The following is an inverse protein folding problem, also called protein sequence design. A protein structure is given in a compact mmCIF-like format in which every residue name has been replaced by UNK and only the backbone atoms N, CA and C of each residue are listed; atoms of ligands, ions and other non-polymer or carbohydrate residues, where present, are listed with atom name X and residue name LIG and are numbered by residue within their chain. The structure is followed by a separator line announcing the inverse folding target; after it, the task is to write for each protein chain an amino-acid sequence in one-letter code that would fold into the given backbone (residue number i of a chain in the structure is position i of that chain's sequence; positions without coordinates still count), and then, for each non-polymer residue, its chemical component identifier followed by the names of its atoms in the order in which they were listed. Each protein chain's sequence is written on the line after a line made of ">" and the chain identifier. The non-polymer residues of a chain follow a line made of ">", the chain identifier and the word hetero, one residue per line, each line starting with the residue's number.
data_IF_704100355452
#
_entry.id   IF_704100355452
#
_cell.length_a   1.000
_cell.length_b   1.000
_cell.length_c   1.000
_cell.angle_alpha   90.00
_cell.angle_beta   90.00
_cell.angle_gamma   90.00
#
_symmetry.space_group_name_H-M   'P 1'
#
loop_
_entity.id
_entity.type
_entity.pdbx_description
1 polymer ?
#
# COMPACT_ATOMS: atom_id res chain seq x y z
N UNK A 1 10.97 -14.96 -0.25
CA UNK A 1 9.88 -14.29 -0.94
C UNK A 1 9.03 -13.58 0.25
N UNK A 2 8.99 -12.54 0.59
CA UNK A 2 8.38 -11.37 2.14
C UNK A 2 7.16 -11.27 1.32
N UNK A 3 6.56 -11.79 -0.05
CA UNK A 3 5.51 -11.40 -0.34
C UNK A 3 4.53 -12.39 -0.07
N UNK A 4 4.62 -13.52 0.11
CA UNK A 4 3.64 -14.57 0.12
C UNK A 4 3.26 -14.54 1.72
N UNK A 5 4.00 -14.67 2.41
CA UNK A 5 3.81 -14.25 3.83
C UNK A 5 2.55 -13.77 4.28
N UNK A 6 1.80 -12.45 3.49
CA UNK A 6 0.72 -11.22 3.81
C UNK A 6 0.06 -12.07 3.03
N UNK A 7 -1.61 -12.73 4.14
CA UNK A 7 -2.51 -13.20 3.34
C UNK A 7 -3.44 -11.80 2.66
N UNK A 8 -2.77 -11.68 1.67
CA UNK A 8 -3.62 -10.44 0.90
C UNK A 8 -4.54 -11.38 0.27
N UNK A 9 -5.82 -10.55 0.09
CA UNK A 9 -6.56 -11.43 -0.80
C UNK A 9 -6.17 -10.65 -2.49
N UNK A 10 -6.43 -11.52 -3.53
CA UNK A 10 -6.21 -10.84 -4.68
C UNK A 10 -6.56 -9.49 -5.00
N UNK A 11 -7.75 -9.33 -4.40
CA UNK A 11 -7.86 -7.56 -4.55
C UNK A 11 -7.21 -6.62 -4.18
N UNK A 12 -7.02 -7.45 -2.88
CA UNK A 12 -5.81 -5.85 -2.25
C UNK A 12 -4.67 -6.10 -2.68
N UNK A 13 -3.91 -7.31 -3.10
CA UNK A 13 -2.86 -7.48 -4.17
C UNK A 13 -2.85 -6.31 -5.51
N UNK A 14 -3.83 -6.71 -6.24
CA UNK A 14 -4.05 -5.97 -6.97
C UNK A 14 -4.20 -4.36 -6.86
N UNK A 15 -4.70 -4.08 -5.28
CA UNK A 15 -4.78 -2.66 -4.86
C UNK A 15 -3.50 -1.51 -4.95
N UNK A 16 -2.25 -2.89 -4.66
CA UNK A 16 -1.32 -2.34 -3.90
C UNK A 16 -0.73 -2.42 -4.78
N UNK A 17 -0.55 -3.09 -6.16
CA UNK A 17 0.01 -2.72 -7.47
C UNK A 17 -0.16 -1.47 -8.29
N UNK A 18 -1.37 -1.03 -7.83
CA UNK A 18 -2.03 -0.23 -8.65
C UNK A 18 -1.53 2.00 -7.85
N UNK A 19 -1.62 1.61 -6.42
CA UNK A 19 -0.79 2.35 -5.40
C UNK A 19 0.71 2.40 -5.95
N UNK A 20 1.53 1.58 -6.26
CA UNK A 20 2.44 1.43 -5.91
C UNK A 20 3.15 1.61 -7.46
N UNK A 21 2.09 1.36 -8.54
CA UNK A 21 2.12 2.35 -9.89
C UNK A 21 2.05 3.58 -9.62
N UNK A 22 1.00 3.89 -8.91
CA UNK A 22 1.02 5.83 -9.19
C UNK A 22 2.36 6.39 -8.42
N UNK A 23 2.64 5.88 -7.20
CA UNK A 23 3.87 6.34 -6.95
C UNK A 23 4.62 6.23 -7.34
N UNK A 24 4.93 5.61 -8.53
CA UNK A 24 6.55 5.31 -9.35
C UNK A 24 6.09 6.47 -10.26
N UNK A 25 4.48 6.84 -10.72
CA UNK A 25 4.08 7.37 -12.00
C UNK A 25 4.53 9.35 -11.09
N UNK A 26 4.06 9.23 -10.13
CA UNK A 26 4.93 10.37 -9.21
C UNK A 26 5.79 10.65 -9.12
N UNK A 27 6.59 10.07 -8.93
CA UNK A 27 8.15 10.00 -8.73
C UNK A 27 8.54 9.88 -9.84
N UNK A 28 8.19 9.76 -11.52
CA UNK A 28 8.57 10.28 -12.27
C UNK A 28 9.40 8.92 -12.82
N UNK A 29 9.74 7.38 -12.50
CA UNK A 29 9.80 6.38 -12.26
C UNK A 29 8.60 5.74 -13.51
N UNK A 30 9.97 5.11 -14.88
CA UNK A 30 9.41 4.40 -15.38
C UNK A 30 8.76 3.19 -15.15
N UNK A 31 9.35 2.59 -14.44
CA UNK A 31 8.80 0.58 -13.80
C UNK A 31 8.65 1.19 -12.33
N UNK A 32 8.22 0.39 -11.35
CA UNK A 32 7.67 0.03 -10.39
C UNK A 32 9.21 -0.42 -9.75
N UNK A 33 9.18 0.06 -8.40
CA UNK A 33 10.57 -0.32 -8.35
C UNK A 33 10.47 -0.81 -6.64
N UNK A 34 11.24 -1.45 -5.99
CA UNK A 34 10.92 -2.13 -4.51
C UNK A 34 10.54 -0.84 -3.24
N UNK A 35 10.75 0.46 -3.80
CA UNK A 35 10.76 1.46 -2.93
C UNK A 35 9.07 1.95 -3.10
N UNK A 36 8.64 1.79 -4.08
CA UNK A 36 7.12 2.32 -4.28
C UNK A 36 6.41 0.98 -3.91
N UNK A 37 6.42 -0.04 -3.63
CA UNK A 37 5.82 -0.79 -3.19
C UNK A 37 5.63 -1.10 -1.93
N UNK A 38 7.49 -0.62 -0.96
CA UNK A 38 7.06 -0.61 0.49
C UNK A 38 6.27 0.44 1.01
N UNK A 39 6.31 1.86 0.13
CA UNK A 39 5.54 3.41 -0.02
C UNK A 39 4.13 2.80 0.18
N UNK A 40 3.22 2.13 -0.70
CA UNK A 40 2.25 1.24 -1.12
C UNK A 40 1.62 0.61 0.07
N UNK A 41 2.52 0.00 0.96
CA UNK A 41 2.39 -1.18 1.79
C UNK A 41 2.28 -0.20 2.91
N UNK A 42 2.75 0.97 2.82
CA UNK A 42 2.91 1.42 4.60
C UNK A 42 1.25 2.39 4.43
N UNK A 43 0.72 3.05 3.17
CA UNK A 43 -0.12 3.58 3.31
C UNK A 43 -0.83 2.72 3.60
N UNK A 44 -1.43 1.06 3.31
CA UNK A 44 -2.28 0.24 3.67
C UNK A 44 -2.09 0.14 5.14
N UNK A 45 -1.02 -0.14 5.97
CA UNK A 45 -1.08 -0.36 7.54
C UNK A 45 -1.72 1.15 7.79
N UNK A 46 -1.74 2.00 7.29
CA UNK A 46 -2.41 3.42 7.72
C UNK A 46 -4.25 3.57 7.43
N UNK A 47 -4.39 2.83 6.65
CA UNK A 47 -5.65 2.66 5.87
C UNK A 47 -6.08 1.60 6.88
N UNK A 48 -5.47 0.44 7.79
CA UNK A 48 -6.10 -0.69 8.28
C UNK A 48 -6.84 -0.15 9.98
N UNK A 49 -5.95 1.02 10.57
CA UNK A 49 -5.94 1.74 11.65
C UNK A 49 -7.30 2.29 11.84
N UNK A 50 -8.09 1.12 12.55
CA UNK A 50 -9.72 1.80 12.59
C UNK A 50 -9.44 3.22 12.83
N UNK A 51 -10.02 4.13 12.54
CA UNK A 51 -10.70 5.25 13.02
C UNK A 51 -12.08 5.37 13.71
N UNK A 52 -11.32 5.05 15.07
CA UNK A 52 -12.10 4.85 16.33
C UNK A 52 -12.34 6.93 16.31
N UNK A 53 -12.84 7.14 16.05
CA UNK A 53 -13.38 8.49 16.63
C UNK A 53 -12.88 8.96 17.83
N UNK A 54 -12.59 10.11 17.73
CA UNK A 54 -12.10 10.76 18.86
C UNK A 54 -13.84 11.22 19.38
N UNK A 55 -13.83 9.85 20.21
CA UNK A 55 -15.26 10.51 20.75
C UNK A 55 -14.62 10.25 22.16
N UNK A 56 -13.71 11.14 22.44
CA UNK A 56 -13.28 11.78 23.99
C UNK A 56 -13.84 12.56 23.84
N UNK A 57 -15.29 12.80 24.69
CA UNK A 57 -15.89 14.16 25.07
C UNK A 57 -17.10 15.04 24.51
#
# INVERSE_FOLDING_TARGET
>A
DAVDHMALSVRAYHKLIRVARTIADLDGSGSVADEHVLEALQYRVLESEPRTVLAYG
#
